data_IF_299702028774
#
_entry.id   IF_299702028774
#
_cell.length_a   1.000
_cell.length_b   1.000
_cell.length_c   1.000
_cell.angle_alpha   90.00
_cell.angle_beta   90.00
_cell.angle_gamma   90.00
#
_symmetry.space_group_name_H-M   'P 1'
#
loop_
_entity.id
_entity.type
_entity.pdbx_description
1 polymer ?
#
# COMPACT_ATOMS: atom_id res chain seq x y z
N UNK A 1 16.71 -1.46 6.27
CA UNK A 1 15.20 -2.06 5.31
C UNK A 1 15.85 -1.74 3.89
N UNK A 2 15.41 -2.53 2.73
CA UNK A 2 15.45 -1.76 1.38
C UNK A 2 13.64 -1.71 0.73
N UNK A 3 13.91 -1.04 0.01
CA UNK A 3 12.93 -0.90 -1.21
C UNK A 3 13.02 -1.09 -2.99
N UNK A 4 11.86 -2.02 -2.99
CA UNK A 4 12.28 -1.97 -4.47
C UNK A 4 10.88 -2.41 -5.10
N UNK A 5 11.11 -1.67 -6.18
CA UNK A 5 10.17 -2.30 -7.75
C UNK A 5 11.01 -3.95 -8.28
N UNK A 6 9.82 -4.75 -8.03
CA UNK A 6 10.26 -5.59 -8.40
C UNK A 6 10.07 -6.13 -9.85
N UNK A 7 9.00 -5.22 -10.43
CA UNK A 7 8.74 -5.56 -11.78
C UNK A 7 7.21 -4.93 -11.97
N UNK A 8 7.13 -4.51 -13.53
CA UNK A 8 5.35 -4.14 -13.71
C UNK A 8 4.84 -5.14 -14.83
N UNK A 9 3.54 -5.55 -14.79
CA UNK A 9 3.29 -6.52 -15.75
C UNK A 9 3.57 -6.35 -17.06
N UNK A 10 3.49 -7.32 -17.95
CA UNK A 10 3.66 -8.76 -17.69
C UNK A 10 4.81 -9.39 -17.09
N UNK A 11 5.86 -8.67 -16.96
CA UNK A 11 7.22 -9.12 -16.35
C UNK A 11 7.61 -9.58 -15.23
N UNK A 12 6.49 -8.93 -14.33
CA UNK A 12 6.41 -8.93 -12.76
C UNK A 12 6.46 -10.20 -12.30
N UNK A 13 7.24 -10.62 -11.10
CA UNK A 13 7.51 -11.80 -10.23
C UNK A 13 6.19 -12.16 -9.91
N UNK A 14 6.22 -13.49 -9.52
CA UNK A 14 4.85 -13.98 -8.69
C UNK A 14 6.03 -14.46 -7.37
N UNK A 15 5.84 -13.66 -6.29
CA UNK A 15 6.15 -14.16 -4.97
C UNK A 15 5.65 -14.65 -4.00
N UNK A 16 5.62 -15.82 -3.31
CA UNK A 16 5.01 -16.71 -2.40
C UNK A 16 5.30 -16.02 -1.01
N UNK A 17 4.06 -15.43 -0.10
CA UNK A 17 4.28 -14.64 0.60
C UNK A 17 3.69 -15.63 2.08
N UNK A 18 4.46 -16.33 3.40
CA UNK A 18 3.76 -16.47 4.32
C UNK A 18 2.55 -15.90 4.61
N UNK A 19 1.51 -17.14 4.81
CA UNK A 19 0.20 -16.09 4.49
C UNK A 19 -0.66 -16.43 6.18
N UNK A 20 0.72 -16.79 6.84
CA UNK A 20 0.32 -16.70 8.15
C UNK A 20 0.45 -14.97 8.61
N UNK A 21 1.39 -14.97 8.04
CA UNK A 21 2.40 -13.17 8.39
C UNK A 21 1.67 -12.75 7.72
N UNK A 22 1.44 -12.60 6.39
CA UNK A 22 0.78 -11.45 5.53
C UNK A 22 -0.39 -11.67 5.18
N UNK A 23 -1.17 -10.72 5.43
CA UNK A 23 -2.58 -10.27 4.57
C UNK A 23 -2.58 -10.18 3.06
N UNK A 24 -3.63 -11.23 2.84
CA UNK A 24 -3.34 -11.23 1.27
C UNK A 24 -2.31 -11.81 0.40
N UNK A 25 -1.55 -12.57 0.88
CA UNK A 25 -0.65 -13.60 0.90
C UNK A 25 -1.14 -14.25 -0.36
N UNK A 26 -1.71 -14.71 -1.40
CA UNK A 26 -2.17 -15.26 -2.78
C UNK A 26 -2.59 -14.71 -3.52
N UNK A 27 -2.75 -13.14 -3.28
CA UNK A 27 -2.78 -12.25 -4.16
C UNK A 27 -1.07 -11.73 -4.85
N UNK A 28 -0.42 -12.50 -4.25
CA UNK A 28 1.04 -11.73 -5.24
C UNK A 28 2.13 -12.81 -5.50
N UNK A 29 1.22 -14.02 -5.29
CA UNK A 29 1.29 -15.30 -6.81
C UNK A 29 1.17 -14.70 -8.05
N UNK A 30 0.80 -14.18 -8.78
CA UNK A 30 -0.02 -13.92 -9.97
C UNK A 30 0.74 -12.41 -10.27
N UNK A 31 1.16 -12.93 -12.11
CA UNK A 31 1.50 -11.58 -12.69
C UNK A 31 1.45 -11.05 -13.67
N UNK A 32 -0.53 -10.52 -13.12
CA UNK A 32 -0.87 -9.46 -13.81
C UNK A 32 -0.94 -8.06 -12.82
N UNK A 33 -0.44 -8.03 -12.18
CA UNK A 33 0.04 -6.81 -11.15
C UNK A 33 1.44 -6.50 -11.08
N UNK A 34 1.70 -5.56 -10.83
CA UNK A 34 3.80 -4.85 -10.92
C UNK A 34 3.61 -5.43 -9.46
N UNK A 35 4.67 -5.36 -8.55
CA UNK A 35 5.07 -5.79 -7.34
C UNK A 35 6.34 -4.80 -6.66
N UNK A 36 5.77 -3.95 -5.84
CA UNK A 36 6.79 -3.08 -4.63
C UNK A 36 7.25 -3.60 -3.35
N UNK A 37 7.76 -3.99 -2.72
CA UNK A 37 8.74 -4.66 -1.73
C UNK A 37 9.49 -3.62 -1.05
N UNK A 38 9.26 -4.05 0.46
CA UNK A 38 10.20 -3.55 1.53
C UNK A 38 10.58 -4.73 1.98
N UNK A 39 12.03 -5.09 2.07
CA UNK A 39 12.98 -6.27 2.81
C UNK A 39 14.19 -5.67 3.65
N UNK A 40 14.02 -6.91 4.58
CA UNK A 40 15.46 -6.95 5.35
C UNK A 40 16.48 -6.43 4.40
N UNK A 41 17.76 -5.52 5.24
CA UNK A 41 19.30 -5.30 4.29
C UNK A 41 19.81 -6.72 4.18
N UNK A 42 20.18 -6.51 2.75
CA UNK A 42 21.36 -7.61 2.42
C UNK A 42 20.51 -8.89 1.88
N UNK A 43 19.00 -9.05 1.75
CA UNK A 43 18.02 -9.01 0.65
C UNK A 43 18.29 -8.96 -1.04
N UNK A 44 18.09 -7.79 -1.10
CA UNK A 44 17.98 -7.87 -2.31
C UNK A 44 19.41 -8.43 -3.21
N UNK A 45 20.36 -8.24 -2.68
CA UNK A 45 21.63 -9.07 -3.08
C UNK A 45 21.69 -10.37 -3.08
N UNK A 46 20.68 -10.29 -2.50
CA UNK A 46 20.86 -12.54 -2.35
C UNK A 46 20.68 -12.86 -3.94
N UNK A 47 21.72 -13.91 -4.49
CA UNK A 47 21.43 -14.38 -5.47
C UNK A 47 20.31 -15.33 -6.12
N UNK A 48 19.75 -15.20 -7.12
CA UNK A 48 18.20 -15.47 -7.15
C UNK A 48 17.17 -15.04 -6.86
N UNK A 49 17.27 -14.03 -5.69
CA UNK A 49 16.14 -13.42 -5.37
C UNK A 49 15.61 -12.25 -5.82
N UNK A 50 13.69 -12.08 -6.17
CA UNK A 50 13.18 -13.11 -5.40
C UNK A 50 13.26 -14.52 -6.13
N UNK A 51 12.91 -15.67 -5.04
CA UNK A 51 12.88 -16.88 -6.13
C UNK A 51 11.30 -17.00 -6.68
N UNK A 52 11.19 -18.21 -7.43
CA UNK A 52 9.76 -18.31 -8.30
C UNK A 52 9.16 -18.71 -6.91
N UNK A 53 7.47 -18.05 -7.13
CA UNK A 53 6.73 -18.69 -5.89
C UNK A 53 6.96 -19.98 -5.75
N UNK A 54 6.87 -20.67 -7.06
CA UNK A 54 6.64 -22.15 -6.63
C UNK A 54 8.10 -23.14 -6.22
N UNK A 55 8.84 -22.49 -6.20
CA UNK A 55 10.47 -22.50 -5.68
C UNK A 55 10.38 -22.66 -4.49
N UNK A 56 10.65 -21.17 -4.14
CA UNK A 56 10.59 -21.12 -2.26
C UNK A 56 9.84 -19.62 -1.94
N UNK A 57 9.65 -19.72 -0.61
CA UNK A 57 8.98 -18.48 -0.25
C UNK A 57 10.08 -16.94 -0.49
N UNK A 58 9.22 -15.85 -0.59
CA UNK A 58 10.39 -14.62 -0.42
C UNK A 58 10.43 -14.18 0.34
N UNK A 59 11.52 -15.06 1.17
CA UNK A 59 12.37 -14.80 2.71
C UNK A 59 13.02 -13.50 2.82
N UNK A 60 12.79 -12.75 3.70
CA UNK A 60 13.38 -11.45 4.05
C UNK A 60 12.07 -10.35 3.77
N UNK A 61 11.41 -10.93 3.34
CA UNK A 61 10.08 -9.51 2.64
C UNK A 61 9.83 -9.25 4.44
N UNK A 62 8.84 -7.99 4.43
CA UNK A 62 8.70 -6.92 5.65
C UNK A 62 7.52 -6.55 5.17
N UNK A 63 7.11 -5.83 3.74
CA UNK A 63 5.86 -5.45 3.23
C UNK A 63 6.08 -5.74 1.98
N UNK A 64 4.56 -6.04 0.93
CA UNK A 64 4.55 -6.01 0.29
C UNK A 64 3.60 -5.13 -0.58
N UNK A 65 3.66 -4.67 -1.99
CA UNK A 65 2.42 -3.46 -2.82
C UNK A 65 2.38 -4.44 -4.00
N UNK A 66 1.02 -4.83 -4.54
CA UNK A 66 0.67 -4.78 -5.82
C UNK A 66 0.45 -3.37 -6.13
N UNK A 67 0.26 -3.33 -7.60
CA UNK A 67 -0.09 -2.70 -8.30
C UNK A 67 -0.42 -2.62 -9.75
N UNK A 68 -0.80 -1.91 -10.20
CA UNK A 68 -1.80 -2.30 -12.03
C UNK A 68 -1.65 -0.84 -12.25
N UNK A 69 -2.07 -0.25 -14.30
CA UNK A 69 -2.80 0.36 -14.62
C UNK A 69 -4.35 0.42 -14.49
N UNK A 70 -5.34 1.57 -13.99
CA UNK A 70 -6.81 1.58 -14.05
C UNK A 70 -7.15 0.73 -15.06
N UNK A 71 -8.81 0.38 -15.48
CA UNK A 71 -9.20 -0.14 -16.32
C UNK A 71 -9.60 0.81 -16.95
N UNK A 72 -10.06 1.66 -16.59
CA UNK A 72 -11.18 2.76 -16.81
C UNK A 72 -10.52 4.11 -16.75
N UNK A 73 -9.09 4.13 -16.61
CA UNK A 73 -8.48 5.35 -16.86
C UNK A 73 -6.99 5.15 -16.99
N UNK A 74 -6.45 5.36 -18.47
CA UNK A 74 -5.02 5.03 -18.53
C UNK A 74 -3.88 5.72 -17.69
N UNK A 75 -4.32 6.87 -16.97
CA UNK A 75 -3.26 8.28 -16.61
C UNK A 75 -3.46 7.93 -14.79
N UNK A 76 -4.38 6.83 -14.45
CA UNK A 76 -3.95 6.17 -13.27
C UNK A 76 -3.60 5.06 -12.96
N UNK A 77 -2.87 4.90 -12.10
CA UNK A 77 -1.86 3.48 -11.67
C UNK A 77 -3.19 3.13 -10.25
N UNK A 78 -3.17 2.19 -9.60
CA UNK A 78 -3.87 1.61 -8.59
C UNK A 78 -2.62 0.84 -7.62
N UNK A 79 -2.97 0.74 -6.99
CA UNK A 79 -2.21 0.30 -5.60
C UNK A 79 -3.45 -0.67 -5.13
N UNK A 80 -3.42 -2.05 -5.29
CA UNK A 80 -4.39 -3.00 -5.41
C UNK A 80 -4.56 -3.73 -3.82
N UNK A 81 -3.20 -4.61 -3.64
CA UNK A 81 -3.27 -4.93 -2.30
C UNK A 81 -1.83 -4.35 -1.53
N UNK A 82 -1.71 -3.91 -0.18
CA UNK A 82 -1.40 -3.95 0.47
C UNK A 82 -0.75 -4.94 1.73
N UNK A 83 0.30 -5.26 2.05
CA UNK A 83 0.81 -6.11 3.15
C UNK A 83 1.60 -6.02 3.80
N UNK A 84 2.04 -6.08 5.31
CA UNK A 84 3.16 -6.20 6.44
C UNK A 84 3.60 -7.30 7.08
N UNK A 85 4.46 -8.12 7.48
CA UNK A 85 4.58 -8.61 8.13
C UNK A 85 3.61 -8.75 9.83
N UNK A 86 2.95 -9.40 9.70
CA UNK A 86 2.61 -9.17 11.50
C UNK A 86 3.50 -8.76 12.23
N UNK A 87 4.25 -9.65 12.56
CA UNK A 87 5.72 -8.58 13.61
C UNK A 87 6.15 -7.68 13.41
N UNK A 88 5.87 -6.68 12.49
CA UNK A 88 5.88 -5.84 12.16
C UNK A 88 5.28 -4.52 12.07
N UNK A 89 3.85 -4.56 11.78
CA UNK A 89 2.69 -3.91 12.07
C UNK A 89 2.72 -2.84 13.27
N UNK A 90 3.22 -1.52 12.77
CA UNK A 90 3.23 -0.50 13.44
C UNK A 90 3.99 0.56 13.28
N UNK A 91 5.24 -0.09 12.57
CA UNK A 91 6.31 -0.14 12.57
C UNK A 91 6.73 1.58 11.14
N UNK A 92 5.46 1.34 10.57
CA UNK A 92 5.27 2.70 9.46
C UNK A 92 5.90 1.94 8.48
N UNK A 93 6.38 0.85 7.97
CA UNK A 93 6.44 -0.12 6.71
C UNK A 93 5.66 0.07 5.34
N UNK A 94 4.24 0.29 5.75
CA UNK A 94 3.07 0.06 4.96
C UNK A 94 3.06 1.80 4.20
N UNK A 95 2.71 2.60 5.04
CA UNK A 95 3.09 3.90 4.69
C UNK A 95 4.62 4.38 3.68
N UNK A 96 5.42 3.95 4.36
CA UNK A 96 6.84 4.06 3.26
C UNK A 96 6.76 3.37 2.58
N UNK A 97 6.18 2.18 2.25
CA UNK A 97 6.32 1.13 0.58
C UNK A 97 5.23 2.11 -0.05
N UNK A 98 4.31 2.32 0.22
CA UNK A 98 3.03 2.58 -0.60
C UNK A 98 3.67 3.98 -0.50
N UNK A 99 4.26 5.19 -0.49
CA UNK A 99 4.84 6.23 -0.84
C UNK A 99 5.93 6.05 -1.89
N UNK A 100 6.61 5.35 -1.44
CA UNK A 100 7.67 4.73 -2.75
C UNK A 100 7.02 3.71 -3.71
N UNK A 101 6.21 3.24 -3.75
CA UNK A 101 5.58 2.37 -5.09
C UNK A 101 4.44 3.90 -5.81
N UNK A 102 3.76 4.92 -4.96
CA UNK A 102 3.52 5.75 -5.09
C UNK A 102 4.34 6.89 -6.22
N UNK A 103 5.41 6.91 -6.06
CA UNK A 103 6.20 7.98 -6.10
C UNK A 103 6.92 7.31 -7.56
N UNK A 104 7.23 5.98 -7.99
CA UNK A 104 7.45 5.50 -8.87
C UNK A 104 6.88 5.47 -10.34
N UNK A 105 5.34 4.92 -9.53
CA UNK A 105 3.89 4.69 -10.44
C UNK A 105 3.94 6.33 -11.32
N UNK A 106 4.29 7.67 -10.00
CA UNK A 106 3.57 9.31 -11.15
C UNK A 106 4.78 9.66 -12.06
N UNK A 107 6.19 8.61 -11.79
CA UNK A 107 6.97 8.48 -12.94
C UNK A 107 6.34 8.48 -14.54
N UNK A 108 5.95 7.91 -14.35
CA UNK A 108 4.23 7.29 -16.10
C UNK A 108 3.25 7.29 -16.02
N UNK A 109 2.66 7.76 -14.63
CA UNK A 109 1.20 8.16 -14.45
C UNK A 109 1.08 9.34 -14.06
N UNK A 110 -0.54 9.96 -14.43
CA UNK A 110 -0.57 11.51 -13.65
C UNK A 110 -0.85 11.10 -12.03
N UNK A 111 -1.80 9.90 -11.81
CA UNK A 111 -2.30 10.07 -10.72
C UNK A 111 -1.94 8.37 -10.31
N UNK A 112 -2.49 8.14 -8.95
CA UNK A 112 -1.87 6.96 -8.18
C UNK A 112 -3.19 6.99 -7.36
N UNK A 113 -4.23 6.22 -7.22
CA UNK A 113 -4.89 5.07 -6.62
C UNK A 113 -5.36 4.55 -5.78
N UNK A 114 -5.77 4.13 -4.64
CA UNK A 114 -5.57 2.98 -3.67
C UNK A 114 -7.44 3.14 -2.58
N UNK A 115 -7.53 2.05 -2.86
CA UNK A 115 -8.90 2.28 -2.11
C UNK A 115 -8.81 1.52 -0.83
N UNK A 116 -9.04 1.91 0.14
CA UNK A 116 -9.31 1.46 1.84
C UNK A 116 -10.30 1.13 2.46
N UNK A 117 -10.51 0.13 3.45
CA UNK A 117 -11.83 -0.64 3.82
C UNK A 117 -11.60 -0.24 5.57
N UNK A 118 -10.57 0.18 5.75
CA UNK A 118 -10.37 0.21 7.71
C UNK A 118 -9.34 1.64 8.21
N UNK A 119 -9.66 2.13 9.45
CA UNK A 119 -9.15 3.29 9.29
C UNK A 119 -7.58 3.11 9.40
N UNK A 120 -7.23 2.45 10.18
CA UNK A 120 -5.42 2.24 9.93
C UNK A 120 -4.87 2.35 8.63
N UNK A 121 -5.50 1.82 7.84
CA UNK A 121 -4.88 1.69 6.32
C UNK A 121 -5.00 3.21 5.54
N UNK A 122 -6.28 4.21 5.96
CA UNK A 122 -6.82 5.08 5.47
C UNK A 122 -5.85 6.51 6.13
N UNK A 123 -5.36 6.15 7.34
CA UNK A 123 -4.02 6.97 8.12
C UNK A 123 -2.87 6.52 7.28
N UNK A 124 -2.26 5.16 7.05
CA UNK A 124 -1.25 4.90 6.48
C UNK A 124 -1.35 5.61 5.12
N UNK A 125 -1.99 5.43 4.20
CA UNK A 125 -2.35 6.37 2.91
C UNK A 125 -2.28 7.71 3.32
N UNK A 126 -2.68 8.03 4.18
CA UNK A 126 -2.74 9.51 4.59
C UNK A 126 -1.11 10.04 4.47
N UNK A 127 -0.54 9.19 5.65
CA UNK A 127 1.19 9.26 6.10
C UNK A 127 1.54 8.98 4.17
N UNK A 128 1.22 8.24 3.40
CA UNK A 128 1.81 8.13 1.65
C UNK A 128 1.46 9.17 1.27
N UNK A 129 1.11 10.28 1.54
CA UNK A 129 0.88 11.42 0.84
C UNK A 129 -0.48 11.33 -0.34
N UNK A 130 -1.10 10.33 -0.09
CA UNK A 130 -2.77 10.63 -0.78
C UNK A 130 -3.66 11.38 0.27
N UNK A 131 -4.81 11.50 -0.19
CA UNK A 131 -5.86 12.23 -0.03
C UNK A 131 -7.27 11.25 -0.49
N UNK A 132 -8.35 11.38 0.69
CA UNK A 132 -9.76 11.12 0.13
C UNK A 132 -10.52 11.83 -0.79
N UNK A 133 -10.84 11.42 -1.72
CA UNK A 133 -11.62 11.98 -2.63
C UNK A 133 -12.89 12.25 -2.62
N UNK A 134 -13.67 11.70 -1.50
CA UNK A 134 -15.02 11.47 -1.36
C UNK A 134 -16.15 10.84 -1.90
N UNK A 135 -15.18 9.67 -2.50
CA UNK A 135 -15.50 8.85 -3.04
C UNK A 135 -15.95 7.07 -2.14
N UNK A 136 -16.79 6.60 -2.24
CA UNK A 136 -17.05 5.59 -1.52
C UNK A 136 -16.88 4.39 -2.93
N UNK A 137 -16.35 2.99 -2.84
CA UNK A 137 -16.32 1.69 -3.66
C UNK A 137 -16.90 0.96 -2.57
N UNK A 138 -17.87 -0.08 -3.15
CA UNK A 138 -18.33 -0.87 -2.89
C UNK A 138 -18.92 -0.84 -1.10
N UNK A 139 -19.13 -1.28 -0.22
CA UNK A 139 -19.80 -1.26 1.23
C UNK A 139 -18.98 -0.15 2.08
N UNK A 140 -18.03 -0.35 2.23
CA UNK A 140 -16.34 0.21 3.00
C UNK A 140 -15.31 0.73 2.88
N UNK A 141 -15.14 0.69 1.30
CA UNK A 141 -14.07 1.40 0.50
C UNK A 141 -13.75 2.80 0.28
N UNK A 142 -13.04 3.25 0.52
CA UNK A 142 -13.00 5.08 1.16
C UNK A 142 -11.68 4.78 -0.45
N UNK A 143 -11.90 5.66 -1.34
CA UNK A 143 -11.01 6.28 -2.53
C UNK A 143 -10.15 6.94 -2.26
N UNK A 144 -8.53 6.98 -2.45
CA UNK A 144 -8.04 8.01 -2.13
C UNK A 144 -7.59 8.06 -3.41
N UNK A 145 -6.20 9.19 -3.43
CA UNK A 145 -6.00 9.63 -4.92
C UNK A 145 -4.10 10.33 -4.22
N UNK A 146 -3.08 10.24 -5.00
CA UNK A 146 -2.16 11.12 -4.95
C UNK A 146 -1.92 11.35 -6.35
N UNK A 147 -1.04 12.95 -6.66
CA UNK A 147 -1.65 13.73 -5.94
C UNK A 147 -3.11 14.23 -5.92
N UNK A 148 -3.68 14.88 -4.44
CA UNK A 148 -5.33 15.11 -4.11
C UNK A 148 -5.39 16.52 -3.79
N UNK A 149 -5.48 17.53 -4.57
CA UNK A 149 -5.27 18.83 -4.12
C UNK A 149 -6.08 18.94 -2.57
N UNK A 150 -7.64 18.61 -2.30
CA UNK A 150 -8.24 18.48 -0.85
C UNK A 150 -7.70 18.06 -0.05
N UNK A 151 -6.95 17.66 -0.05
CA UNK A 151 -6.04 16.73 0.53
C UNK A 151 -6.42 16.84 2.59
N UNK A 152 -6.40 17.62 2.80
CA UNK A 152 -5.90 18.49 4.37
C UNK A 152 -7.45 18.60 4.58
N UNK A 153 -8.22 19.36 3.51
CA UNK A 153 -9.78 18.99 3.89
C UNK A 153 -10.70 18.01 4.05
N UNK A 154 -10.55 16.74 2.84
CA UNK A 154 -11.28 15.72 3.38
C UNK A 154 -10.52 14.70 4.28
N UNK A 155 -9.36 15.26 5.00
CA UNK A 155 -9.16 13.97 6.07
C UNK A 155 -10.07 13.26 6.71
N UNK A 156 -10.88 14.73 7.81
CA UNK A 156 -11.77 14.34 8.48
C UNK A 156 -13.13 13.70 7.84
N UNK A 157 -13.62 14.12 7.03
CA UNK A 157 -15.05 13.47 6.16
C UNK A 157 -14.71 12.09 5.77
N UNK A 158 -13.51 11.54 5.49
CA UNK A 158 -13.24 10.41 5.77
C UNK A 158 -12.85 9.43 7.05
N UNK A 159 -12.40 10.02 7.80
CA UNK A 159 -12.52 9.53 9.27
C UNK A 159 -14.42 9.09 9.68
N UNK A 160 -14.82 10.46 9.93
CA UNK A 160 -16.77 10.11 10.10
C UNK A 160 -17.21 9.01 9.01
N UNK A 161 -16.83 8.78 7.79
CA UNK A 161 -16.89 7.69 7.18
C UNK A 161 -16.90 6.09 7.84
N UNK A 162 -15.88 6.29 8.58
CA UNK A 162 -16.02 4.61 9.45
C UNK A 162 -16.53 4.82 10.81
N UNK A 163 -16.75 6.21 11.34
CA UNK A 163 -17.78 6.25 12.45
C UNK A 163 -18.87 6.23 12.03
N UNK A 164 -19.50 5.77 11.05
CA UNK A 164 -20.99 4.74 10.70
C UNK A 164 -21.34 3.66 10.37
N UNK A 165 -20.17 2.87 11.20
CA UNK A 165 -19.90 1.72 11.27
C UNK A 165 -19.47 0.66 12.46
N UNK A 166 -19.90 -0.40 12.36
CA UNK A 166 -19.83 -1.37 13.44
C UNK A 166 -18.21 -1.27 14.03
N UNK A 167 -17.81 -0.39 14.51
CA UNK A 167 -16.11 -0.55 15.43
C UNK A 167 -15.90 -1.14 16.20
N UNK A 168 -14.84 -1.50 16.31
CA UNK A 168 -13.83 -1.80 17.41
C UNK A 168 -13.77 -0.86 18.43
N UNK A 169 -13.55 -0.86 19.80
CA UNK A 169 -12.96 -0.46 21.00
C UNK A 169 -11.97 0.35 20.47
N UNK A 170 -10.72 -0.76 19.86
CA UNK A 170 -9.32 0.66 19.44
C UNK A 170 -9.97 1.25 18.10
N UNK A 171 -10.45 0.40 17.44
CA UNK A 171 -10.70 1.78 16.30
C UNK A 171 -11.77 3.14 16.76
N UNK A 172 -12.24 2.94 17.79
CA UNK A 172 -13.09 4.33 18.27
C UNK A 172 -11.87 5.03 18.59
N UNK A 173 -11.47 4.26 19.82
CA UNK A 173 -9.83 5.23 19.93
C UNK A 173 -9.01 5.63 19.32
N UNK A 174 -8.59 4.91 18.15
CA UNK A 174 -7.79 5.10 16.99
C UNK A 174 -8.41 6.70 16.62
N UNK A 175 -9.91 6.87 16.13
CA UNK A 175 -10.17 8.04 15.53
C UNK A 175 -10.59 8.85 16.34
N UNK A 176 -10.32 9.05 17.51
CA UNK A 176 -10.79 10.14 18.43
C UNK A 176 -9.42 10.64 18.86
N UNK A 177 -8.20 10.09 18.81
CA UNK A 177 -6.88 10.84 18.83
C UNK A 177 -6.60 11.11 17.66
N UNK A 178 -7.63 11.62 16.64
CA UNK A 178 -6.91 12.81 15.55
C UNK A 178 -7.87 13.53 15.35
N UNK A 179 -7.25 14.52 14.80
CA UNK A 179 -7.52 15.66 14.63
C UNK A 179 -7.45 16.80 13.30
N UNK A 180 -6.28 16.12 12.66
CA UNK A 180 -6.48 16.38 11.29
C UNK A 180 -5.30 15.41 10.81
N UNK A 181 -4.97 15.68 9.63
CA UNK A 181 -4.14 14.97 8.46
C UNK A 181 -2.80 14.70 9.07
N UNK A 182 -2.26 13.30 9.17
CA UNK A 182 -0.77 13.36 9.58
C UNK A 182 -0.05 13.97 8.28
N UNK A 183 1.58 14.03 8.87
CA UNK A 183 2.57 14.55 7.94
C UNK A 183 2.87 13.33 7.12
N UNK A 184 3.50 13.91 5.75
CA UNK A 184 3.42 12.94 5.03
C UNK A 184 5.40 12.30 5.26
N UNK A 185 5.17 11.11 5.07
CA UNK A 185 6.23 10.38 5.29
C UNK A 185 6.96 10.62 4.13
N UNK A 186 8.23 10.78 3.76
CA UNK A 186 9.13 10.87 2.84
C UNK A 186 9.48 9.47 2.18
N UNK A 187 9.20 9.59 0.83
CA UNK A 187 9.34 8.41 -0.27
C UNK A 187 10.83 7.78 0.34
N UNK A 188 11.13 6.62 0.73
CA UNK A 188 12.65 5.89 0.70
C UNK A 188 13.06 5.82 -0.50
N UNK A 189 14.37 6.10 -0.85
CA UNK A 189 15.11 5.56 -1.74
C UNK A 189 14.98 3.62 -2.30
N UNK A 190 15.60 3.65 -3.30
CA UNK A 190 15.12 2.07 -3.57
C UNK A 190 15.75 1.64 -4.97
N UNK A 191 15.78 0.20 -5.03
CA UNK A 191 15.93 -0.05 -6.42
C UNK A 191 14.81 -0.07 -7.10
N UNK A 192 14.58 0.36 -8.70
CA UNK A 192 13.90 0.29 -10.00
C UNK A 192 13.55 -0.83 -10.47
#
# INVERSE_FOLDING_TARGET
MQFAVLGAPPDAPRIRLDWRRFRYAGKFVTRDAGKAVAVEDGVLERAGWPPDARDAEAEGVLGAVSFSPSRDDADTAVLRYVTVRDDRRGDGIGARLCAFAADRLLGAHERVRIDVNNPYAYEAAYKAGFGYTGERVGRHELTLVRPCAARAENYSAGLDAYRERGLTPDEVAFLDARDGPPDVVDAPEGER
#
